data_IF_665236233215
#
_entry.id   IF_665236233215
#
_cell.length_a   1.000
_cell.length_b   1.000
_cell.length_c   1.000
_cell.angle_alpha   90.00
_cell.angle_beta   90.00
_cell.angle_gamma   90.00
#
_symmetry.space_group_name_H-M   'P 1'
#
loop_
_entity.id
_entity.type
_entity.pdbx_description
1 polymer ?
#
# COMPACT_ATOMS: atom_id res chain seq x y z
N UNK A 1 -1.35 15.33 -8.98
CA UNK A 1 -0.33 15.79 -8.23
C UNK A 1 0.75 14.35 -7.97
N UNK A 2 1.79 14.71 -8.90
CA UNK A 2 2.86 13.67 -9.54
C UNK A 2 3.11 13.46 -7.51
N UNK A 3 3.08 11.93 -7.24
CA UNK A 3 3.84 11.72 -6.14
C UNK A 3 5.40 11.34 -6.95
N UNK A 4 5.72 12.21 -6.33
CA UNK A 4 6.87 11.90 -6.35
C UNK A 4 7.11 11.61 -5.09
N UNK A 5 8.26 9.95 -5.53
CA UNK A 5 9.20 9.05 -4.40
C UNK A 5 10.06 9.66 -4.55
N UNK A 6 9.88 10.92 -3.10
CA UNK A 6 11.10 11.28 -2.74
C UNK A 6 11.84 9.95 -2.10
N UNK A 7 12.90 9.62 -3.20
CA UNK A 7 13.50 8.60 -2.52
C UNK A 7 14.50 9.18 -1.99
N UNK A 8 13.88 9.60 -0.79
CA UNK A 8 15.20 9.34 0.55
C UNK A 8 15.77 7.74 0.80
N UNK A 9 16.05 7.32 -0.72
CA UNK A 9 16.39 6.25 -0.69
C UNK A 9 17.99 6.36 -0.52
N UNK A 10 18.38 6.92 0.49
CA UNK A 10 20.16 7.18 0.40
C UNK A 10 19.97 5.11 0.32
N UNK A 11 21.62 4.95 -0.67
CA UNK A 11 21.78 4.23 -0.86
C UNK A 11 21.73 2.90 0.03
N UNK A 12 22.01 3.59 1.50
CA UNK A 12 22.51 2.74 2.79
C UNK A 12 21.11 1.83 2.99
N UNK A 13 20.02 2.71 2.61
CA UNK A 13 18.35 1.92 2.95
C UNK A 13 17.90 1.10 2.09
N UNK A 14 18.77 0.62 1.15
CA UNK A 14 18.46 0.17 -0.52
C UNK A 14 18.18 -1.74 0.29
N UNK A 15 17.63 -1.64 0.71
CA UNK A 15 16.64 -2.24 0.71
C UNK A 15 16.55 -3.70 0.03
N UNK A 16 16.16 -4.58 0.26
CA UNK A 16 15.75 -5.40 -0.78
C UNK A 16 15.17 -5.05 -2.26
N UNK A 17 14.50 -4.47 -1.84
CA UNK A 17 13.72 -3.76 -3.59
C UNK A 17 12.11 -3.55 -2.99
N UNK A 18 11.70 -4.39 -2.05
CA UNK A 18 10.78 -4.77 -1.68
C UNK A 18 9.97 -3.83 -0.89
N UNK A 19 8.75 -3.64 -0.30
CA UNK A 19 8.47 -2.86 0.47
C UNK A 19 6.90 -3.47 0.57
N UNK A 20 6.24 -2.73 1.70
CA UNK A 20 4.55 -2.65 1.90
C UNK A 20 4.16 -1.22 1.47
N UNK A 21 3.21 -1.11 1.25
CA UNK A 21 2.27 0.22 0.76
C UNK A 21 1.14 -0.05 2.09
N UNK A 22 0.82 0.99 2.49
CA UNK A 22 -0.28 0.92 3.04
C UNK A 22 -1.27 1.98 2.82
N UNK A 23 -2.50 1.74 2.85
CA UNK A 23 -4.04 2.39 2.66
C UNK A 23 -4.67 2.03 3.49
N UNK A 24 -5.65 2.56 3.54
CA UNK A 24 -6.92 2.63 4.28
C UNK A 24 -8.35 3.04 3.53
N UNK A 25 -9.26 2.28 3.74
CA UNK A 25 -10.73 2.03 3.33
C UNK A 25 -11.19 2.26 4.13
N UNK A 26 -12.67 2.90 3.96
CA UNK A 26 -13.16 3.66 4.73
C UNK A 26 -15.27 2.30 5.21
N UNK A 27 -14.82 1.12 4.28
CA UNK A 27 -15.26 -0.20 4.34
C UNK A 27 -14.52 -1.24 4.02
N UNK A 28 -14.47 -2.10 4.49
CA UNK A 28 -14.33 -3.92 4.63
C UNK A 28 -14.34 -3.92 2.83
N UNK A 29 -15.75 -4.05 2.38
CA UNK A 29 -15.89 -4.14 0.83
C UNK A 29 -14.86 -3.49 0.27
N UNK A 30 -15.12 -2.68 0.74
CA UNK A 30 -13.71 -1.37 -0.59
C UNK A 30 -12.50 -1.70 -0.88
N UNK A 31 -11.86 -2.32 0.71
CA UNK A 31 -10.74 -2.64 1.09
C UNK A 31 -10.42 -3.77 0.42
N UNK A 32 -11.71 -5.30 0.05
CA UNK A 32 -11.49 -6.37 -0.59
C UNK A 32 -11.34 -6.32 -1.90
N UNK A 33 -12.10 -5.36 -2.35
CA UNK A 33 -11.86 -5.13 -3.75
C UNK A 33 -10.47 -4.58 -4.00
N UNK A 34 -10.24 -3.56 -3.36
CA UNK A 34 -8.93 -3.32 -4.04
C UNK A 34 -7.68 -3.98 -3.96
N UNK A 35 -7.97 -4.80 -2.49
CA UNK A 35 -6.91 -6.11 -2.43
C UNK A 35 -7.01 -7.14 -3.82
N UNK A 36 -8.12 -7.79 -4.04
CA UNK A 36 -8.36 -8.50 -5.23
C UNK A 36 -8.13 -7.94 -6.35
N UNK A 37 -8.41 -6.88 -6.69
CA UNK A 37 -7.50 -6.02 -8.33
C UNK A 37 -6.57 -6.19 -8.23
N UNK A 38 -5.80 -5.66 -7.04
CA UNK A 38 -4.12 -5.87 -7.20
C UNK A 38 -2.94 -7.21 -7.17
N UNK A 39 -4.18 -7.95 -6.48
CA UNK A 39 -3.73 -9.39 -6.08
C UNK A 39 -3.65 -10.00 -7.73
N UNK A 40 -4.78 -9.63 -8.25
CA UNK A 40 -4.94 -10.90 -9.39
C UNK A 40 -4.68 -9.67 -10.88
N UNK A 41 -4.50 -8.28 -10.47
CA UNK A 41 -3.33 -7.95 -11.69
C UNK A 41 -1.90 -7.89 -11.89
N UNK A 42 -1.59 -8.75 -10.52
CA UNK A 42 -0.01 -8.87 -10.53
C UNK A 42 0.89 -7.81 -9.97
N UNK A 43 0.23 -6.82 -9.15
CA UNK A 43 0.93 -5.85 -8.71
C UNK A 43 0.71 -5.83 -7.27
N UNK A 44 0.76 -6.75 -6.42
CA UNK A 44 0.86 -7.39 -5.29
C UNK A 44 1.00 -8.60 -5.09
N UNK A 45 1.81 -9.08 -4.52
CA UNK A 45 1.49 -10.75 -4.03
C UNK A 45 0.97 -10.84 -2.88
N UNK A 46 0.34 -10.13 -2.22
CA UNK A 46 -0.08 -10.67 -0.65
C UNK A 46 -0.80 -9.13 -0.12
N UNK A 47 -1.98 -9.09 0.08
CA UNK A 47 -3.03 -7.87 1.04
C UNK A 47 -3.37 -8.15 2.57
N UNK A 48 -2.91 -8.02 3.45
CA UNK A 48 -3.16 -8.56 4.61
C UNK A 48 -4.46 -7.09 4.71
N UNK A 49 -5.73 -7.30 5.23
CA UNK A 49 -6.47 -5.90 5.63
C UNK A 49 -7.06 -6.30 7.24
N UNK A 50 -6.75 -5.52 8.08
CA UNK A 50 -6.79 -4.90 9.29
C UNK A 50 -7.77 -4.21 9.66
N UNK A 51 -9.21 -4.05 10.56
CA UNK A 51 -9.86 -3.57 10.54
C UNK A 51 -8.85 -2.66 11.89
N UNK A 52 -9.12 -1.06 12.25
CA UNK A 52 -8.47 -0.25 13.27
C UNK A 52 -9.42 0.90 12.84
N UNK A 53 -9.30 1.70 14.50
CA UNK A 53 -9.49 3.04 14.50
C UNK A 53 -8.54 4.34 14.16
N UNK A 54 -9.42 5.20 13.24
CA UNK A 54 -8.71 6.23 12.85
C UNK A 54 -8.94 7.69 13.17
N UNK A 55 -8.17 8.55 13.84
CA UNK A 55 -8.35 9.75 14.06
C UNK A 55 -7.14 10.72 13.49
N UNK A 56 -8.07 11.65 12.91
CA UNK A 56 -7.82 12.74 11.80
C UNK A 56 -8.13 13.92 12.12
N UNK A 57 -7.45 15.31 11.63
CA UNK A 57 -8.20 16.09 11.00
C UNK A 57 -8.52 16.54 9.89
N UNK A 58 -9.78 16.66 9.54
CA UNK A 58 -9.85 16.78 8.00
C UNK A 58 -10.73 18.46 7.85
N UNK A 59 -10.10 19.04 7.14
CA UNK A 59 -11.37 20.44 6.95
C UNK A 59 -11.64 21.26 8.49
N UNK A 60 -10.42 21.10 8.98
CA UNK A 60 -10.23 21.60 10.67
C UNK A 60 -11.21 21.10 11.60
N UNK A 61 -11.99 19.80 11.13
CA UNK A 61 -12.11 19.03 12.42
C UNK A 61 -11.97 18.03 12.48
N UNK A 62 -11.97 17.49 14.02
CA UNK A 62 -11.86 16.20 14.46
C UNK A 62 -12.49 14.86 14.20
N UNK A 63 -12.00 14.13 13.28
CA UNK A 63 -12.70 12.89 13.22
C UNK A 63 -11.99 11.73 13.58
N UNK A 64 -13.17 10.55 14.20
CA UNK A 64 -12.46 9.28 14.24
C UNK A 64 -13.54 8.12 14.31
N UNK A 65 -13.03 7.73 13.01
CA UNK A 65 -13.88 6.56 12.33
C UNK A 65 -13.09 5.07 12.33
N UNK A 66 -13.56 3.91 12.50
CA UNK A 66 -13.52 2.69 11.91
C UNK A 66 -13.10 2.88 10.43
N UNK A 67 -11.39 2.08 10.22
CA UNK A 67 -11.51 2.09 9.12
C UNK A 67 -10.92 0.46 8.97
N UNK A 68 -10.28 0.49 8.20
CA UNK A 68 -9.83 -1.26 7.24
C UNK A 68 -8.09 -0.96 6.57
N UNK A 69 -7.17 -1.21 7.12
CA UNK A 69 -5.60 -0.63 6.35
C UNK A 69 -5.30 -2.16 5.89
N UNK A 70 -5.05 -1.35 4.78
CA UNK A 70 -4.59 -2.58 3.64
C UNK A 70 -2.75 -2.96 3.89
N UNK A 71 -2.48 -3.88 4.10
CA UNK A 71 -1.02 -4.44 3.97
C UNK A 71 -0.38 -4.77 2.42
N UNK A 72 -0.28 -4.31 1.85
CA UNK A 72 0.47 -4.67 0.62
C UNK A 72 1.64 -4.84 -0.04
N UNK A 73 2.33 -6.22 -0.28
CA UNK A 73 3.06 -6.79 0.21
C UNK A 73 3.79 -6.64 -1.44
N UNK A 74 4.97 -6.00 -1.83
CA UNK A 74 5.09 -5.67 -3.57
C UNK A 74 6.75 -5.13 -3.43
N UNK A 75 6.83 -5.31 -4.86
CA UNK A 75 8.09 -4.52 -5.23
C UNK A 75 7.78 -3.11 -5.09
N UNK A 76 9.34 -2.47 -4.14
CA UNK A 76 8.85 -0.75 -4.68
C UNK A 76 8.84 0.09 -6.05
N UNK A 77 9.18 -1.08 -7.05
CA UNK A 77 9.29 -0.46 -8.26
C UNK A 77 7.75 0.10 -8.86
N UNK A 78 6.84 -1.39 -8.00
CA UNK A 78 5.69 -0.78 -8.84
C UNK A 78 4.51 0.18 -7.94
N UNK A 79 5.12 0.75 -6.71
CA UNK A 79 4.37 1.95 -6.28
C UNK A 79 3.21 2.96 -6.93
N UNK A 80 4.13 3.38 -8.16
CA UNK A 80 3.59 4.28 -9.13
C UNK A 80 2.36 3.84 -9.45
N UNK A 81 2.88 2.49 -9.86
CA UNK A 81 1.42 1.94 -10.96
C UNK A 81 0.33 1.10 -9.77
N UNK A 82 0.45 0.81 -9.02
CA UNK A 82 -0.56 0.67 -7.27
C UNK A 82 -1.08 2.35 -7.15
N UNK A 83 -0.06 2.79 -6.96
CA UNK A 83 -1.27 4.03 -6.33
C UNK A 83 -1.81 4.70 -7.66
N UNK A 84 -1.57 4.47 -8.89
CA UNK A 84 -2.59 5.14 -9.94
C UNK A 84 -4.02 4.38 -9.89
N UNK A 85 -4.05 2.84 -9.81
CA UNK A 85 -5.13 1.87 -9.42
C UNK A 85 -5.82 2.37 -8.26
N UNK A 86 -5.09 2.05 -7.15
CA UNK A 86 -5.71 2.34 -5.96
C UNK A 86 -6.43 3.69 -6.22
N UNK A 87 -6.09 4.79 -6.93
CA UNK A 87 -6.53 6.21 -6.47
C UNK A 87 -8.13 5.97 -7.90
N UNK A 88 -7.83 5.09 -8.76
CA UNK A 88 -8.82 4.92 -9.71
C UNK A 88 -10.32 4.29 -8.66
N UNK A 89 -10.18 3.56 -7.52
CA UNK A 89 -10.94 2.28 -7.17
C UNK A 89 -11.15 2.86 -5.97
N UNK A 90 -10.71 4.45 -5.45
CA UNK A 90 -10.60 4.26 -3.75
C UNK A 90 -12.29 5.79 -3.70
N UNK A 91 -12.66 5.84 -2.77
CA UNK A 91 -13.81 7.15 -2.78
C UNK A 91 -13.39 7.61 -2.36
N UNK A 92 -12.54 7.84 -0.97
CA UNK A 92 -11.86 8.59 -0.79
C UNK A 92 -11.25 10.20 -1.73
N UNK A 93 -11.25 11.45 -1.68
CA UNK A 93 -10.34 12.36 -2.44
C UNK A 93 -9.11 12.17 -2.36
N UNK A 94 -8.84 12.31 -1.07
CA UNK A 94 -6.99 12.31 -0.73
C UNK A 94 -7.11 10.87 0.03
N UNK A 95 -6.86 9.83 -0.39
CA UNK A 95 -6.24 8.25 0.02
C UNK A 95 -5.00 8.52 0.58
N UNK A 96 -5.02 7.87 1.39
CA UNK A 96 -3.74 7.07 2.56
C UNK A 96 -2.96 6.54 1.57
N UNK A 97 -1.73 6.51 0.85
CA UNK A 97 -1.11 5.64 -0.23
C UNK A 97 0.50 5.92 0.21
N UNK A 98 0.82 5.25 1.07
CA UNK A 98 2.34 5.28 1.43
C UNK A 98 3.38 3.85 1.62
N UNK A 99 4.60 4.05 1.08
CA UNK A 99 4.81 2.81 0.98
C UNK A 99 6.36 2.60 2.29
N UNK A 100 6.40 1.67 2.63
CA UNK A 100 7.42 1.45 4.10
C UNK A 100 8.36 0.32 3.22
N UNK A 101 10.16 0.86 2.81
CA UNK A 101 10.64 -0.58 2.31
C UNK A 101 11.13 -1.29 3.57
N UNK A 102 11.03 -2.67 2.95
CA UNK A 102 11.29 -4.08 3.81
C UNK A 102 13.04 -3.88 3.86
N UNK A 103 13.72 -3.57 5.10
CA UNK A 103 14.85 -3.25 5.31
C UNK A 103 15.83 -4.99 5.13
N UNK A 104 14.99 -5.68 5.46
CA UNK A 104 15.42 -7.56 5.53
C UNK A 104 14.33 -8.05 5.48
N UNK A 105 14.07 -9.44 5.14
CA UNK A 105 13.33 -10.54 5.04
C UNK A 105 13.94 -12.05 4.66
N UNK A 106 13.18 -12.77 5.01
CA UNK A 106 13.38 -14.05 4.63
C UNK A 106 13.54 -14.50 2.90
N UNK A 107 14.57 -14.87 2.42
CA UNK A 107 14.56 -15.08 0.96
C UNK A 107 13.84 -15.87 0.54
N UNK A 108 12.81 -16.76 1.16
CA UNK A 108 12.17 -17.51 0.42
C UNK A 108 10.83 -16.86 0.34
N UNK A 109 10.70 -15.93 1.66
CA UNK A 109 9.53 -14.76 1.18
C UNK A 109 9.93 -13.71 0.05
N UNK A 110 10.83 -13.27 0.50
CA UNK A 110 10.99 -12.31 -0.99
C UNK A 110 11.16 -12.78 -2.53
N UNK A 111 11.55 -13.80 -2.18
CA UNK A 111 11.50 -15.08 -3.42
C UNK A 111 9.84 -15.14 -3.92
N UNK A 112 9.12 -15.44 -2.86
CA UNK A 112 7.61 -15.76 -3.48
C UNK A 112 7.17 -14.39 -3.75
N UNK A 113 7.52 -13.31 -3.07
CA UNK A 113 6.60 -11.85 -3.83
C UNK A 113 7.22 -11.29 -4.80
N UNK A 114 8.93 -11.62 -5.04
CA UNK A 114 9.01 -11.71 -6.78
C UNK A 114 8.03 -12.75 -7.85
N UNK A 115 7.87 -13.76 -7.55
CA UNK A 115 7.18 -14.73 -7.91
C UNK A 115 5.59 -14.63 -8.65
N UNK A 116 4.90 -13.90 -7.30
CA UNK A 116 3.51 -13.47 -8.08
C UNK A 116 3.59 -12.37 -8.60
N UNK A 117 4.70 -11.61 -8.97
CA UNK A 117 4.28 -10.08 -9.23
C UNK A 117 5.47 -10.77 -10.92
N UNK A 118 4.65 -10.13 -11.86
CA UNK A 118 5.12 -10.07 -13.13
C UNK A 118 5.02 -9.13 -13.86
#
# INVERSE_FOLDING_TARGET
MSVTVVAIMDQNFNLTGYGVVLVTAGSQQQALAIAKTLVKSQLAACVNIVPLQSIYTWQGELHQEQEWQLLIKTELALFEMISAQIQQLHSYQVPEIIAIPLVAGSNSYLQWICAQIS
#
